data_IF_855123327061
#
_entry.id   IF_855123327061
#
_cell.length_a   1.000
_cell.length_b   1.000
_cell.length_c   1.000
_cell.angle_alpha   90.00
_cell.angle_beta   90.00
_cell.angle_gamma   90.00
#
_symmetry.space_group_name_H-M   'P 1'
#
loop_
_entity.id
_entity.type
_entity.pdbx_description
1 polymer ?
#
# COMPACT_ATOMS: atom_id res chain seq x y z
N UNK A 1 7.69 -22.20 -4.46
CA UNK A 1 6.82 -20.84 -4.39
C UNK A 1 6.37 -20.13 -3.29
N UNK A 2 6.31 -18.83 -3.26
CA UNK A 2 5.79 -18.06 -2.41
C UNK A 2 4.38 -17.86 -2.46
N UNK A 3 3.28 -17.95 -1.47
CA UNK A 3 2.22 -17.94 -1.35
C UNK A 3 1.75 -16.79 -0.71
N UNK A 4 1.38 -15.73 -1.08
CA UNK A 4 0.66 -14.29 -0.71
C UNK A 4 -0.66 -14.46 -0.39
N UNK A 5 -0.96 -14.34 0.29
CA UNK A 5 -2.06 -13.62 1.59
C UNK A 5 -2.77 -12.16 1.13
N UNK A 6 -3.41 -12.39 0.14
CA UNK A 6 -3.70 -10.70 -0.61
C UNK A 6 -5.45 -10.26 0.10
N UNK A 7 -5.30 -9.21 0.38
CA UNK A 7 -6.21 -8.36 1.47
C UNK A 7 -7.45 -7.74 -0.38
N UNK A 8 -8.26 -8.79 -0.40
CA UNK A 8 -9.17 -8.16 -1.52
C UNK A 8 -10.60 -8.55 -0.97
N UNK A 9 -11.82 -7.65 -1.99
CA UNK A 9 -12.91 -7.35 -2.08
C UNK A 9 -13.49 -8.20 -2.90
N UNK A 10 -15.06 -7.38 -3.66
CA UNK A 10 -15.14 -8.12 -4.89
C UNK A 10 -14.73 -8.40 -5.68
N UNK A 11 -15.24 -9.35 -6.52
CA UNK A 11 -13.72 -9.62 -7.98
C UNK A 11 -12.78 -9.47 -7.66
N UNK A 12 -12.28 -10.47 -6.37
CA UNK A 12 -10.68 -10.24 -5.94
C UNK A 12 -10.16 -8.33 -6.33
N UNK A 13 -10.94 -7.70 -6.42
CA UNK A 13 -9.88 -6.38 -6.10
C UNK A 13 -9.16 -6.00 -5.07
N UNK A 14 -7.56 -6.42 -5.29
CA UNK A 14 -6.35 -6.28 -3.82
C UNK A 14 -7.17 -4.46 -3.83
N UNK A 15 -6.59 -3.60 -2.50
CA UNK A 15 -6.87 -2.42 -1.87
C UNK A 15 -6.34 -2.57 -1.09
N UNK A 16 -5.32 -3.45 -0.39
CA UNK A 16 -4.39 -3.10 0.03
C UNK A 16 -3.07 -2.33 0.03
N UNK A 17 -2.84 -1.35 0.87
CA UNK A 17 -1.52 -0.44 0.24
C UNK A 17 -0.15 -1.26 0.49
N UNK A 18 -0.27 -2.36 1.61
CA UNK A 18 0.53 -3.12 2.62
C UNK A 18 0.78 -4.24 1.36
N UNK A 19 -0.17 -5.11 0.40
CA UNK A 19 -0.17 -5.60 -0.41
C UNK A 19 0.42 -5.41 -1.32
N UNK A 20 -0.01 -4.11 -1.73
CA UNK A 20 0.68 -3.82 -2.92
C UNK A 20 1.93 -3.40 -3.04
N UNK A 21 2.50 -2.98 -1.90
CA UNK A 21 4.06 -2.96 -1.88
C UNK A 21 4.70 -4.15 -2.23
N UNK A 22 4.23 -5.42 -1.07
CA UNK A 22 4.69 -6.59 -1.67
C UNK A 22 4.57 -7.27 -3.16
N UNK A 23 3.26 -6.87 -3.81
CA UNK A 23 3.65 -7.37 -5.07
C UNK A 23 4.39 -6.87 -6.30
N UNK A 24 4.60 -5.56 -6.18
CA UNK A 24 5.69 -4.82 -6.76
C UNK A 24 7.08 -5.26 -6.31
N UNK A 25 7.59 -5.20 -4.82
CA UNK A 25 8.56 -6.17 -4.69
C UNK A 25 8.89 -7.43 -5.01
N UNK A 26 7.99 -8.16 -4.85
CA UNK A 26 8.27 -9.99 -5.95
C UNK A 26 8.15 -9.75 -6.98
N UNK A 27 8.16 -8.59 -8.00
CA UNK A 27 7.92 -8.34 -9.41
C UNK A 27 8.58 -7.87 -9.52
N UNK A 28 9.59 -6.54 -8.97
CA UNK A 28 10.40 -6.08 -9.24
C UNK A 28 12.14 -7.40 -9.07
N UNK A 29 11.49 -8.11 -8.15
CA UNK A 29 12.71 -9.14 -8.24
C UNK A 29 12.36 -10.60 -8.83
N UNK A 30 11.47 -10.81 -9.80
CA UNK A 30 10.94 -11.52 -10.77
C UNK A 30 10.92 -12.96 -9.89
N UNK A 31 10.38 -12.77 -8.98
CA UNK A 31 9.56 -14.11 -8.05
C UNK A 31 8.70 -14.48 -8.36
N UNK A 32 8.64 -15.81 -8.54
CA UNK A 32 7.33 -16.44 -8.78
C UNK A 32 6.68 -16.55 -7.51
N UNK A 33 5.23 -16.05 -7.43
CA UNK A 33 4.44 -16.44 -6.21
C UNK A 33 3.05 -16.03 -6.49
N UNK A 34 2.15 -17.29 -6.18
CA UNK A 34 0.99 -17.40 -6.14
C UNK A 34 -0.23 -16.29 -5.01
N UNK A 35 -1.04 -15.59 -5.94
CA UNK A 35 -2.17 -14.71 -5.00
C UNK A 35 -3.26 -15.51 -4.06
N UNK A 36 -3.01 -15.69 -2.85
CA UNK A 36 -4.06 -16.44 -2.54
C UNK A 36 -5.15 -15.27 -1.55
N UNK A 37 -6.03 -14.76 -2.89
CA UNK A 37 -7.31 -14.12 -1.96
C UNK A 37 -8.02 -14.17 -0.90
N UNK A 38 -8.01 -12.96 -0.14
CA UNK A 38 -8.15 -13.01 1.59
C UNK A 38 -8.80 -12.25 2.10
N UNK A 39 -10.43 -12.40 2.47
CA UNK A 39 -10.96 -11.07 2.98
C UNK A 39 -11.02 -10.96 4.03
N UNK A 40 -11.38 -9.71 5.17
CA UNK A 40 -11.62 -9.46 6.39
C UNK A 40 -11.80 -10.60 7.52
N UNK A 41 -12.76 -11.25 7.34
CA UNK A 41 -13.82 -12.00 7.62
C UNK A 41 -13.29 -13.51 7.75
N UNK A 42 -12.75 -13.87 6.52
CA UNK A 42 -11.37 -14.61 6.20
C UNK A 42 -10.38 -14.82 6.86
N UNK A 43 -9.76 -13.30 6.77
CA UNK A 43 -8.68 -13.87 7.40
C UNK A 43 -8.78 -13.92 9.57
N UNK A 44 -9.92 -13.02 10.30
CA UNK A 44 -9.87 -12.85 11.27
C UNK A 44 -10.48 -14.65 11.44
N UNK A 45 -11.46 -15.18 10.92
CA UNK A 45 -12.05 -16.77 11.06
C UNK A 45 -10.60 -17.92 10.86
N UNK A 46 -9.04 -17.41 10.42
CA UNK A 46 -8.40 -18.65 10.48
C UNK A 46 -7.21 -18.48 10.98
N UNK A 47 -7.39 -19.41 11.90
CA UNK A 47 -5.79 -19.51 13.00
C UNK A 47 -4.88 -19.78 12.43
N UNK A 48 -4.82 -20.04 10.85
CA UNK A 48 -3.58 -19.80 10.34
C UNK A 48 -2.96 -18.04 10.70
N UNK A 49 -3.38 -16.62 10.84
CA UNK A 49 -3.17 -15.71 10.94
C UNK A 49 -3.06 -15.46 11.89
N UNK A 50 -3.83 -15.95 12.83
CA UNK A 50 -3.85 -15.94 14.76
C UNK A 50 -3.95 -14.23 14.53
N UNK A 51 -3.45 -13.30 15.19
CA UNK A 51 -3.32 -11.52 15.09
C UNK A 51 -3.10 -10.96 14.14
N UNK A 52 -2.17 -11.91 13.29
CA UNK A 52 -1.19 -11.02 11.73
C UNK A 52 -2.37 -10.34 11.09
N UNK A 53 -1.65 -9.22 10.57
CA UNK A 53 -2.69 -8.55 9.32
C UNK A 53 -2.20 -8.86 8.41
N UNK A 54 -2.97 -8.88 6.68
CA UNK A 54 -2.03 -8.91 5.86
C UNK A 54 -1.86 -7.67 5.04
N UNK A 55 -0.42 -8.10 4.30
CA UNK A 55 -0.13 -8.78 3.41
C UNK A 55 0.80 -9.85 4.71
N UNK A 56 0.54 -11.75 4.57
CA UNK A 56 0.89 -12.52 4.73
C UNK A 56 1.65 -13.70 3.80
N UNK A 57 2.96 -14.40 3.59
CA UNK A 57 3.57 -14.80 3.00
C UNK A 57 3.81 -16.06 3.68
N UNK A 58 3.34 -17.23 3.28
CA UNK A 58 4.22 -18.46 3.31
C UNK A 58 4.91 -18.85 2.29
N UNK A 59 6.46 -18.97 2.55
CA UNK A 59 7.74 -19.38 1.53
C UNK A 59 8.00 -20.56 1.86
N UNK A 60 7.96 -21.87 1.70
CA UNK A 60 7.98 -23.21 1.71
C UNK A 60 6.90 -23.48 3.03
N UNK A 61 7.77 -23.40 4.10
CA UNK A 61 7.15 -23.66 6.30
C UNK A 61 7.28 -22.31 7.14
N UNK A 62 7.56 -21.25 5.91
CA UNK A 62 7.89 -20.25 6.93
C UNK A 62 7.05 -18.95 6.32
N UNK A 63 6.14 -18.82 7.73
CA UNK A 63 5.25 -18.02 7.62
C UNK A 63 5.72 -16.84 8.25
N UNK A 64 5.31 -15.44 7.01
CA UNK A 64 6.02 -14.25 7.71
C UNK A 64 4.81 -13.43 7.48
N UNK A 65 4.51 -12.50 8.29
CA UNK A 65 3.41 -11.43 8.67
C UNK A 65 4.06 -10.08 8.72
N UNK A 66 3.33 -9.09 8.77
CA UNK A 66 3.86 -7.52 8.47
C UNK A 66 4.74 -7.34 6.61
N UNK A 67 4.37 -6.41 5.80
CA UNK A 67 5.04 -6.32 4.90
C UNK A 67 6.23 -5.29 4.88
N UNK A 68 6.77 -4.86 5.97
CA UNK A 68 8.20 -4.58 6.14
C UNK A 68 8.66 -6.10 6.59
N UNK A 69 8.73 -6.45 7.14
CA UNK A 69 9.36 -7.90 7.87
C UNK A 69 9.47 -8.59 6.63
N UNK A 70 8.35 -8.81 5.91
CA UNK A 70 8.06 -9.27 4.46
C UNK A 70 9.47 -8.68 3.37
N UNK A 71 9.38 -7.39 3.17
CA UNK A 71 10.43 -7.05 2.46
C UNK A 71 11.92 -7.52 2.84
N UNK A 72 12.52 -7.30 4.43
CA UNK A 72 13.44 -7.58 4.56
C UNK A 72 13.82 -8.80 4.32
N UNK A 73 12.86 -9.71 4.67
CA UNK A 73 13.18 -11.29 4.43
C UNK A 73 13.42 -11.75 3.11
N UNK A 74 12.63 -11.41 2.24
CA UNK A 74 12.58 -11.17 0.63
C UNK A 74 14.63 -10.29 0.45
N UNK A 75 14.67 -9.23 0.51
CA UNK A 75 15.96 -8.94 0.06
C UNK A 75 17.01 -9.78 1.11
N UNK A 76 16.48 -10.49 2.30
CA UNK A 76 17.41 -11.23 2.45
C UNK A 76 17.70 -12.98 1.94
N UNK A 77 16.77 -13.42 1.75
CA UNK A 77 16.67 -14.95 1.11
C UNK A 77 16.67 -14.52 -0.34
N UNK A 78 16.08 -14.23 -1.18
CA UNK A 78 16.46 -13.96 -2.29
C UNK A 78 17.59 -12.94 -2.47
N UNK A 79 18.50 -12.55 -2.08
CA UNK A 79 19.14 -11.88 -2.59
C UNK A 79 19.97 -11.61 -4.08
N UNK A 80 19.75 -10.28 -4.92
CA UNK A 80 20.47 -10.34 -5.89
C UNK A 80 21.20 -9.08 -6.29
N UNK A 81 22.27 -8.59 -6.12
CA UNK A 81 23.38 -7.54 -6.13
C UNK A 81 22.97 -6.34 -7.73
N UNK A 82 22.30 -7.15 -8.50
CA UNK A 82 21.57 -5.97 -9.20
C UNK A 82 20.23 -5.58 -9.10
N UNK A 83 19.37 -5.72 -8.38
CA UNK A 83 17.87 -5.41 -7.91
C UNK A 83 17.72 -5.36 -6.28
N UNK A 84 18.80 -4.65 -5.76
CA UNK A 84 18.32 -4.55 -4.94
C UNK A 84 17.71 -3.17 -4.41
N UNK A 85 17.14 -3.34 -3.06
CA UNK A 85 16.05 -2.19 -2.62
C UNK A 85 16.07 -1.85 -1.50
N UNK A 86 16.58 -2.62 -0.54
CA UNK A 86 17.15 -2.74 0.30
C UNK A 86 18.47 -2.83 1.52
N UNK A 87 19.04 -2.03 1.55
CA UNK A 87 20.26 -2.26 1.57
C UNK A 87 20.58 -1.39 3.38
N UNK A 88 22.05 -2.07 4.10
CA UNK A 88 22.40 -1.16 4.91
C UNK A 88 22.36 0.12 5.12
N UNK A 89 22.95 0.88 3.65
CA UNK A 89 22.88 2.63 3.50
C UNK A 89 21.48 3.42 3.37
N UNK A 90 20.50 2.82 2.97
CA UNK A 90 19.00 3.30 2.65
C UNK A 90 18.33 2.65 4.48
N UNK A 91 18.36 1.60 4.63
CA UNK A 91 17.27 0.95 5.69
C UNK A 91 16.65 1.83 6.87
N UNK A 92 17.49 2.91 7.19
CA UNK A 92 16.99 4.14 8.09
C UNK A 92 15.74 4.84 7.61
N UNK A 93 16.56 5.34 6.41
CA UNK A 93 15.32 6.37 5.84
C UNK A 93 14.40 5.82 5.27
N UNK A 94 14.31 4.35 4.62
CA UNK A 94 13.31 3.41 4.31
C UNK A 94 12.08 3.37 5.70
N UNK A 95 13.02 3.27 6.62
CA UNK A 95 11.89 3.11 8.17
C UNK A 95 11.08 4.32 8.26
N UNK A 96 12.26 5.48 7.82
CA UNK A 96 11.26 6.28 8.15
C UNK A 96 9.82 6.59 7.36
N UNK A 97 10.96 6.53 5.91
CA UNK A 97 9.65 6.61 4.90
C UNK A 97 8.32 5.72 5.12
N UNK A 98 8.38 4.48 5.55
CA UNK A 98 7.13 3.37 6.11
C UNK A 98 6.42 4.02 6.78
N UNK A 99 7.31 4.47 8.42
CA UNK A 99 6.59 5.25 9.41
C UNK A 99 5.85 6.47 8.91
N UNK A 100 6.00 7.48 8.00
CA UNK A 100 5.53 8.50 7.51
C UNK A 100 4.55 8.15 6.77
N UNK A 101 4.84 7.14 5.55
CA UNK A 101 3.62 6.87 4.84
C UNK A 101 2.12 6.27 5.54
N UNK A 102 2.72 5.56 6.56
CA UNK A 102 1.34 5.35 7.30
C UNK A 102 0.89 5.88 8.70
N UNK A 103 1.64 6.83 8.81
CA UNK A 103 1.03 8.05 9.55
C UNK A 103 0.16 9.03 8.74
N UNK A 104 0.81 9.70 7.53
CA UNK A 104 0.46 11.20 6.85
C UNK A 104 -0.21 10.47 5.82
N UNK A 105 0.51 9.43 5.24
CA UNK A 105 0.17 9.23 3.62
C UNK A 105 -1.38 8.40 3.73
N UNK A 106 -1.27 7.55 4.18
CA UNK A 106 -1.73 6.49 4.54
C UNK A 106 -3.20 6.96 4.94
N UNK A 107 -3.35 7.49 5.97
CA UNK A 107 -4.35 8.60 6.60
C UNK A 107 -5.05 9.88 5.92
N UNK A 108 -4.68 10.25 5.22
CA UNK A 108 -4.69 11.30 4.19
C UNK A 108 -5.73 10.59 3.09
N UNK A 109 -5.14 9.49 2.36
CA UNK A 109 -5.94 8.42 1.50
C UNK A 109 -7.06 8.34 1.73
N UNK A 110 -7.20 7.35 2.92
CA UNK A 110 -8.05 7.05 4.07
C UNK A 110 -9.14 8.10 4.05
N UNK A 111 -9.07 9.09 4.43
CA UNK A 111 -9.77 10.41 4.68
C UNK A 111 -10.68 10.47 3.51
N UNK A 112 -9.97 10.34 2.29
CA UNK A 112 -11.16 10.34 0.81
C UNK A 112 -11.48 9.19 0.32
N UNK A 113 -11.61 8.26 1.08
CA UNK A 113 -11.97 6.53 0.31
C UNK A 113 -12.57 5.73 1.30
N UNK A 114 -13.09 6.02 2.55
CA UNK A 114 -13.32 5.35 3.45
C UNK A 114 -14.52 4.62 3.15
N UNK A 115 -15.66 5.10 3.11
CA UNK A 115 -16.80 5.05 2.44
C UNK A 115 -16.78 4.09 1.26
N UNK A 116 -16.16 4.51 0.02
CA UNK A 116 -15.88 3.83 -1.09
C UNK A 116 -15.51 2.55 -0.78
N UNK A 117 -14.66 2.53 0.05
CA UNK A 117 -14.23 0.14 0.33
C UNK A 117 -15.48 -0.33 0.89
N UNK A 118 -16.07 0.22 1.29
CA UNK A 118 -17.40 -0.54 1.43
C UNK A 118 -18.33 -0.97 0.41
N UNK A 119 -18.42 -0.10 -1.20
CA UNK A 119 -18.87 -1.36 -2.00
C UNK A 119 -18.15 -2.04 -2.90
N UNK A 120 -16.64 -1.75 -2.64
CA UNK A 120 -15.97 -2.99 -3.27
C UNK A 120 -16.21 -4.28 -2.44
N UNK A 121 -16.47 -4.60 -1.35
CA UNK A 121 -16.47 -5.39 0.24
C UNK A 121 -17.85 -6.45 -0.49
N UNK A 122 -17.40 -7.50 0.02
CA UNK A 122 -18.74 -8.79 0.25
C UNK A 122 -19.81 -8.64 1.38
N UNK A 123 -21.05 -8.60 0.98
CA UNK A 123 -21.89 -8.86 2.16
C UNK A 123 -21.68 -8.75 3.60
N UNK A 124 -20.70 -10.12 4.09
CA UNK A 124 -20.48 -10.62 5.27
C UNK A 124 -19.10 -9.07 5.86
N UNK A 125 -18.39 -8.76 4.88
CA UNK A 125 -16.55 -7.87 4.88
C UNK A 125 -17.44 -6.72 5.05
N UNK A 126 -18.67 -6.25 4.42
CA UNK A 126 -19.16 -4.50 4.50
C UNK A 126 -19.46 -4.46 6.28
N UNK A 127 -19.93 -5.75 6.67
CA UNK A 127 -20.64 -5.14 8.01
C UNK A 127 -19.81 -5.23 8.86
N UNK A 128 -18.58 -6.21 9.31
CA UNK A 128 -17.36 -5.96 9.40
C UNK A 128 -16.86 -4.67 9.75
N UNK A 129 -16.51 -4.21 8.48
CA UNK A 129 -15.88 -3.28 7.62
C UNK A 129 -16.47 -1.87 8.41
N UNK A 130 -17.60 -1.44 8.56
CA UNK A 130 -18.14 -0.38 9.08
C UNK A 130 -18.33 -0.64 10.43
N UNK A 131 -18.84 -1.56 10.66
CA UNK A 131 -18.69 -1.43 12.20
C UNK A 131 -17.49 -1.38 12.93
N UNK A 132 -16.15 -2.39 12.55
CA UNK A 132 -14.49 -1.83 12.87
C UNK A 132 -14.29 -0.50 12.72
N UNK A 133 -14.65 0.17 11.54
CA UNK A 133 -14.09 1.81 11.07
C UNK A 133 -14.91 2.69 11.66
N UNK A 134 -16.34 2.61 12.21
CA UNK A 134 -16.76 3.22 13.64
C UNK A 134 -16.39 3.38 14.57
N UNK A 135 -15.68 1.92 15.02
CA UNK A 135 -15.27 2.36 16.64
C UNK A 135 -13.45 2.77 16.14
N UNK A 136 -12.80 2.66 15.12
CA UNK A 136 -11.66 3.00 14.89
C UNK A 136 -11.94 4.50 14.46
N UNK A 137 -12.82 5.43 13.72
CA UNK A 137 -12.32 6.81 13.37
C UNK A 137 -13.85 7.69 14.11
N UNK A 138 -14.75 6.70 15.12
CA UNK A 138 -15.43 7.43 16.16
C UNK A 138 -16.51 7.97 15.37
N UNK A 139 -16.39 7.88 14.02
CA UNK A 139 -18.29 8.04 13.15
C UNK A 139 -18.31 7.19 12.02
N UNK A 140 -19.49 6.92 11.36
CA UNK A 140 -20.32 6.15 10.62
C UNK A 140 -18.58 6.46 9.17
N UNK A 141 -18.47 5.19 8.53
CA UNK A 141 -17.66 5.72 7.22
C UNK A 141 -17.95 6.51 6.17
N UNK A 142 -19.18 6.19 6.20
CA UNK A 142 -19.63 7.48 5.12
C UNK A 142 -19.65 9.25 5.67
N UNK A 143 -19.95 9.54 6.82
CA UNK A 143 -20.06 10.71 7.52
C UNK A 143 -18.73 11.33 7.58
N UNK A 144 -17.98 10.19 8.07
CA UNK A 144 -16.12 11.00 7.69
C UNK A 144 -15.75 11.24 6.69
N UNK A 145 -16.17 10.34 5.19
CA UNK A 145 -15.85 10.48 4.19
C UNK A 145 -15.97 11.88 4.03
N UNK A 146 -17.48 12.08 3.92
CA UNK A 146 -17.92 13.38 3.31
C UNK A 146 -17.50 14.57 4.18
N UNK A 147 -17.56 14.52 5.45
CA UNK A 147 -16.91 15.60 5.96
C UNK A 147 -15.35 16.02 5.64
N UNK A 148 -14.63 15.11 5.41
CA UNK A 148 -12.82 15.38 5.12
C UNK A 148 -12.95 15.90 2.95
N UNK A 149 -13.95 15.39 2.55
CA UNK A 149 -13.94 15.91 1.18
C UNK A 149 -14.04 17.50 0.89
N UNK A 150 -15.05 17.92 2.41
CA UNK A 150 -15.43 18.85 1.94
C UNK A 150 -14.15 20.06 2.48
N UNK A 151 -12.54 19.37 2.96
CA UNK A 151 -11.85 20.00 3.01
C UNK A 151 -11.12 20.65 1.42
N UNK A 152 -10.92 21.72 1.35
CA UNK A 152 -10.05 21.94 0.35
C UNK A 152 -8.81 22.01 0.25
N UNK A 153 -8.29 22.53 1.39
CA UNK A 153 -6.68 22.59 1.65
C UNK A 153 -6.60 21.28 2.09
N UNK A 154 -6.96 19.45 1.76
CA UNK A 154 -6.75 18.51 2.71
C UNK A 154 -5.17 17.97 3.02
N UNK A 155 -4.99 16.65 3.59
CA UNK A 155 -3.26 16.56 4.16
C UNK A 155 -3.12 15.90 2.87
N UNK A 156 -4.45 15.28 1.82
CA UNK A 156 -3.32 14.61 0.83
C UNK A 156 -2.96 15.40 -0.59
N UNK A 157 -3.60 16.28 -0.29
CA UNK A 157 -3.16 17.31 -0.92
C UNK A 157 -1.86 17.67 -0.79
N UNK A 158 -1.45 17.81 0.18
CA UNK A 158 -0.17 18.37 1.45
C UNK A 158 0.40 17.61 1.20
N UNK A 159 0.39 16.20 1.06
CA UNK A 159 1.09 15.17 0.53
C UNK A 159 1.53 15.32 -0.35
N UNK A 160 1.01 14.92 -1.65
CA UNK A 160 1.14 15.15 -3.08
C UNK A 160 1.58 16.41 -3.46
N UNK A 161 1.69 17.94 -2.70
CA UNK A 161 2.39 18.51 -2.79
C UNK A 161 3.79 18.43 -2.14
N UNK A 162 4.43 17.63 -1.21
CA UNK A 162 5.30 17.41 -0.56
C UNK A 162 6.41 16.35 -1.35
N UNK A 163 5.51 15.49 -1.90
CA UNK A 163 6.47 14.42 -2.51
C UNK A 163 6.73 15.51 -3.91
N UNK A 164 6.21 16.11 -4.75
CA UNK A 164 6.54 17.07 -6.13
C UNK A 164 7.33 17.72 -5.82
N UNK A 165 7.83 18.21 -4.31
CA UNK A 165 8.66 19.27 -4.30
C UNK A 165 9.75 18.71 -4.21
N UNK A 166 9.65 17.25 -3.22
CA UNK A 166 11.10 16.43 -3.52
C UNK A 166 11.65 15.43 -4.14
N UNK A 167 10.29 15.38 -5.45
CA UNK A 167 10.61 14.98 -6.86
C UNK A 167 11.44 15.95 -8.20
N UNK A 168 11.04 17.10 -7.62
CA UNK A 168 11.82 17.72 -8.38
C UNK A 168 13.01 17.58 -9.54
N UNK A 169 13.95 17.06 -8.42
CA UNK A 169 15.78 17.21 -8.64
C UNK A 169 15.88 15.62 -8.42
N UNK A 170 15.22 14.66 -8.73
CA UNK A 170 15.22 13.57 -8.44
C UNK A 170 14.58 12.26 -9.03
N UNK A 171 15.09 10.88 -9.49
CA UNK A 171 13.53 10.22 -10.38
C UNK A 171 12.91 9.24 -9.17
N UNK A 172 13.58 9.05 -7.96
CA UNK A 172 12.65 8.08 -7.22
C UNK A 172 13.12 8.96 -5.85
N UNK A 173 12.51 8.37 -4.94
CA UNK A 173 12.63 8.71 -3.15
C UNK A 173 14.30 9.43 -2.55
N UNK A 174 14.15 8.21 -2.88
CA UNK A 174 16.35 7.93 -2.43
C UNK A 174 17.20 8.46 -3.24
N UNK A 175 16.68 8.68 -4.64
CA UNK A 175 18.14 8.85 -5.08
C UNK A 175 17.38 8.90 -6.97
N UNK A 176 18.59 8.42 -7.59
CA UNK A 176 18.49 7.71 -8.90
C UNK A 176 18.23 6.26 -9.44
N UNK A 177 18.13 5.74 -8.41
CA UNK A 177 17.70 4.07 -8.41
C UNK A 177 16.50 4.29 -7.58
N UNK A 178 15.63 3.17 -7.81
CA UNK A 178 14.73 2.57 -7.41
C UNK A 178 14.85 1.77 -5.85
N UNK A 179 13.75 2.31 -5.17
CA UNK A 179 13.91 1.51 -3.43
C UNK A 179 13.04 0.97 -2.86
N UNK A 180 13.26 0.48 -2.02
CA UNK A 180 11.62 -0.09 -1.07
C UNK A 180 10.63 0.72 -0.77
N UNK A 181 11.78 2.19 -0.84
CA UNK A 181 10.62 3.26 -0.14
C UNK A 181 9.45 3.94 -1.60
N UNK A 182 9.89 3.77 -2.54
CA UNK A 182 8.78 3.92 -3.73
C UNK A 182 7.87 3.12 -3.97
N UNK A 183 8.07 1.65 -3.53
CA UNK A 183 7.12 0.52 -3.61
C UNK A 183 6.12 0.79 -2.19
N UNK A 184 6.70 1.48 -1.57
CA UNK A 184 5.74 1.93 0.23
C UNK A 184 4.66 2.76 -0.53
N UNK A 185 5.10 4.07 -1.42
CA UNK A 185 4.38 4.84 -1.47
C UNK A 185 3.49 4.55 -3.28
N UNK A 186 3.89 3.50 -3.67
CA UNK A 186 3.28 3.44 -5.09
C UNK A 186 2.06 2.48 -4.90
N UNK A 187 2.24 1.87 -3.41
CA UNK A 187 1.24 0.60 -2.86
C UNK A 187 0.18 1.68 -2.28
N UNK A 188 0.59 2.92 -1.51
CA UNK A 188 -0.25 3.51 -1.23
C UNK A 188 -0.69 4.70 -2.25
N UNK A 189 -0.69 5.11 -3.12
CA UNK A 189 -1.40 5.80 -4.08
C UNK A 189 -2.15 5.04 -4.95
N UNK A 190 -1.83 3.39 -5.37
CA UNK A 190 -2.24 2.56 -6.01
C UNK A 190 -3.52 1.82 -5.48
N UNK A 191 -3.53 1.92 -4.03
CA UNK A 191 -4.48 1.51 -3.25
C UNK A 191 -5.76 2.70 -3.11
N UNK A 192 -5.43 3.94 -3.38
CA UNK A 192 -6.40 5.18 -3.75
C UNK A 192 -7.17 4.92 -4.82
N UNK A 193 -6.22 5.17 -5.83
CA UNK A 193 -6.89 4.46 -7.24
C UNK A 193 -7.76 3.65 -7.64
N UNK A 194 -7.51 2.61 -7.17
CA UNK A 194 -8.31 1.23 -6.95
C UNK A 194 -9.51 1.58 -6.67
N UNK A 195 -9.88 2.30 -5.28
CA UNK A 195 -11.03 2.01 -5.01
C UNK A 195 -11.88 3.39 -5.27
N UNK A 196 -11.38 4.89 -5.81
CA UNK A 196 -11.96 5.71 -5.65
C UNK A 196 -11.30 7.01 -6.58
N UNK A 197 -11.73 7.95 -7.35
CA UNK A 197 -11.59 8.67 -7.75
C UNK A 197 -11.10 9.94 -7.12
N UNK A 198 -11.78 9.73 -6.12
CA UNK A 198 -11.17 10.90 -5.14
C UNK A 198 -9.78 11.36 -4.08
N UNK A 199 -9.23 9.91 -5.25
CA UNK A 199 -7.42 10.39 -4.87
C UNK A 199 -6.76 10.15 -6.09
N UNK A 200 -7.36 10.69 -7.04
CA UNK A 200 -6.98 11.62 -7.99
C UNK A 200 -6.09 12.59 -8.14
N UNK A 201 -4.31 12.41 -8.32
CA UNK A 201 -3.28 13.09 -8.15
C UNK A 201 -3.56 14.92 -9.08
N UNK A 202 -3.42 15.74 -8.59
CA UNK A 202 -3.75 17.17 -9.64
C UNK A 202 -2.89 17.07 -10.65
N UNK A 203 -3.23 17.80 -11.97
CA UNK A 203 -2.17 17.91 -12.98
C UNK A 203 -1.03 19.11 -12.64
N UNK A 204 -1.28 19.82 -11.45
CA UNK A 204 -0.17 20.36 -10.79
C UNK A 204 0.75 19.96 -10.63
N UNK A 205 0.83 18.83 -9.64
CA UNK A 205 1.90 17.93 -9.25
C UNK A 205 2.95 17.20 -10.28
N UNK A 206 3.19 18.15 -11.43
CA UNK A 206 4.06 17.12 -12.67
C UNK A 206 5.16 16.47 -12.36
N UNK A 207 6.12 16.90 -11.27
CA UNK A 207 6.67 15.80 -10.85
C UNK A 207 6.64 14.37 -10.39
N UNK A 208 5.45 14.74 -9.16
CA UNK A 208 5.25 13.17 -8.56
C UNK A 208 4.32 12.93 -9.72
N UNK A 209 3.80 13.18 -10.69
CA UNK A 209 2.78 12.12 -11.30
C UNK A 209 4.06 11.72 -12.65
N UNK A 210 5.32 12.56 -12.79
CA UNK A 210 6.26 11.88 -13.22
C UNK A 210 6.42 10.89 -13.17
N UNK A 211 7.11 10.78 -11.85
CA UNK A 211 7.68 9.54 -11.11
C UNK A 211 6.48 8.25 -10.95
N UNK A 212 5.03 8.90 -10.57
CA UNK A 212 4.21 7.72 -10.98
C UNK A 212 4.06 6.67 -12.26
N UNK A 213 4.41 7.62 -13.44
CA UNK A 213 4.59 6.56 -14.73
C UNK A 213 5.94 6.29 -14.79
N UNK A 214 7.11 6.47 -14.14
CA UNK A 214 8.12 6.01 -14.12
C UNK A 214 8.15 4.04 -13.29
N UNK A 215 7.37 4.58 -12.37
CA UNK A 215 7.33 3.08 -11.68
C UNK A 215 6.20 2.41 -12.46
N UNK A 216 5.27 3.19 -12.99
CA UNK A 216 4.24 2.40 -14.02
C UNK A 216 5.24 1.29 -14.73
N UNK A 217 5.81 2.05 -15.66
CA UNK A 217 7.46 1.56 -16.84
C UNK A 217 7.88 0.21 -16.38
N UNK A 218 8.32 0.40 -15.26
CA UNK A 218 8.70 -0.43 -14.10
C UNK A 218 8.09 -2.03 -14.14
N UNK A 219 6.95 -1.88 -13.97
CA UNK A 219 6.29 -3.08 -13.45
C UNK A 219 4.76 -3.52 -14.54
N UNK A 220 4.91 -2.72 -15.37
CA UNK A 220 4.07 -3.26 -17.22
C UNK A 220 5.49 -3.78 -18.07
N UNK A 221 6.44 -3.52 -18.11
CA UNK A 221 7.42 -4.44 -18.81
C UNK A 221 8.03 -5.50 -18.07
#
# INVERSE_FOLDING_TARGET
>A
MIKLYDLVGKDNLSFSPYCWRIKYLLNYKKIPYQIIPTTFTARIKNNFFGESRLPTILDNNEKISDSFVIAKYIEKKYFDHSSILISSSNIDSITFINNWADTFLNKSIVQRILNDISFHLDEDDRDYFITSRTNRFGEHPRDYQAKNLLIINNEFLQNCKFLNIHLSDRTFILGDKISYADLILAGSFLWGEKVSTNTRIDDMFEHLLKWKEEIKNIFEN
#
